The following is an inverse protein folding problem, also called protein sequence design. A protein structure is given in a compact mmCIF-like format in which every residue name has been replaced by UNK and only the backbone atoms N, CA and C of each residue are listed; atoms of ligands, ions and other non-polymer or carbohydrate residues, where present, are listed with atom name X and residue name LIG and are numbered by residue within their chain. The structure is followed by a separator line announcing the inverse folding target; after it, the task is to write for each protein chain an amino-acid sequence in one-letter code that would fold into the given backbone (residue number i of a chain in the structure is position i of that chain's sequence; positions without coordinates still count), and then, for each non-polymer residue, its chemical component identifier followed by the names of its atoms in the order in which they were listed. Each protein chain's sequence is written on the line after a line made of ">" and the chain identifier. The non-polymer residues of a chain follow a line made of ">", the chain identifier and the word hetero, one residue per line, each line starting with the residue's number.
data_IF_514582467818
#
_entry.id   IF_514582467818
#
_cell.length_a   1.000
_cell.length_b   1.000
_cell.length_c   1.000
_cell.angle_alpha   90.00
_cell.angle_beta   90.00
_cell.angle_gamma   90.00
#
_symmetry.space_group_name_H-M   'P 1'
#
loop_
_entity.id
_entity.type
_entity.pdbx_description
1 polymer ?
#
# COMPACT_ATOMS: atom_id res chain seq x y z
N UNK A 1 5.82 12.60 -3.62
CA UNK A 1 4.99 12.26 -1.82
C UNK A 1 4.33 10.91 -2.31
N UNK A 2 4.68 9.79 -1.19
CA UNK A 2 3.69 8.42 -1.17
C UNK A 2 2.67 8.41 0.22
N UNK A 3 1.78 8.52 0.32
CA UNK A 3 0.94 8.54 1.22
C UNK A 3 0.54 6.85 1.04
N UNK A 4 0.62 5.79 2.40
CA UNK A 4 -0.03 4.64 2.30
C UNK A 4 -0.45 4.64 4.12
N UNK A 5 -1.34 3.68 4.16
CA UNK A 5 -1.57 3.09 5.56
C UNK A 5 0.15 1.98 5.64
N UNK A 6 0.62 1.82 6.96
CA UNK A 6 1.01 0.63 7.33
C UNK A 6 1.01 -0.54 6.79
N UNK A 7 2.19 -1.62 6.48
CA UNK A 7 2.40 -2.76 6.08
C UNK A 7 1.21 -3.08 4.14
N UNK A 8 0.78 -1.38 3.62
CA UNK A 8 0.79 -1.67 1.99
C UNK A 8 1.48 -1.87 1.15
N UNK A 9 2.61 -2.64 1.55
CA UNK A 9 3.50 -2.93 0.74
C UNK A 9 4.60 -1.54 0.12
N UNK A 10 4.54 -0.33 0.70
CA UNK A 10 5.56 1.18 0.62
C UNK A 10 7.04 0.77 0.53
N UNK A 11 7.17 -0.36 1.54
CA UNK A 11 9.13 -0.41 1.91
C UNK A 11 9.20 -1.12 0.25
N UNK A 12 8.68 -1.78 -0.38
CA UNK A 12 8.85 -2.77 -1.73
C UNK A 12 8.88 -1.72 -2.56
N UNK A 13 7.83 -0.93 -2.76
CA UNK A 13 7.42 0.06 -3.88
C UNK A 13 8.90 0.97 -3.75
N UNK A 14 9.14 1.55 -1.89
CA UNK A 14 10.33 2.81 -2.63
C UNK A 14 11.52 2.05 -2.50
N UNK A 15 11.77 0.48 -2.24
CA UNK A 15 13.01 -0.15 -3.12
C UNK A 15 12.96 -0.20 -4.17
N UNK A 16 11.69 -0.41 -5.04
CA UNK A 16 12.06 -0.51 -6.83
C UNK A 16 12.56 1.01 -7.15
N UNK A 17 11.87 2.50 -6.27
CA UNK A 17 12.61 3.48 -7.12
C UNK A 17 13.65 3.48 -6.95
N UNK A 18 14.43 3.39 -5.58
CA UNK A 18 15.68 3.44 -5.46
C UNK A 18 16.77 2.79 -5.93
N UNK A 19 15.94 1.92 -7.29
CA UNK A 19 17.19 1.54 -8.59
C UNK A 19 17.17 2.59 -9.34
N UNK A 20 16.47 3.67 -9.42
CA UNK A 20 16.50 4.62 -10.22
C UNK A 20 17.56 5.44 -9.79
N UNK A 21 18.43 6.13 -10.93
CA UNK A 21 20.03 6.79 -10.71
C UNK A 21 19.73 8.21 -9.77
N UNK A 22 18.95 8.78 -10.22
CA UNK A 22 18.17 10.32 -9.86
C UNK A 22 17.48 10.20 -8.63
N UNK A 23 16.53 9.19 -8.16
CA UNK A 23 15.67 9.08 -7.19
C UNK A 23 16.32 8.91 -5.44
N UNK A 24 16.07 10.31 -5.03
CA UNK A 24 16.31 9.76 -3.34
C UNK A 24 14.76 9.82 -2.91
N UNK A 25 14.76 8.47 -1.74
CA UNK A 25 13.08 8.49 -0.81
C UNK A 25 13.58 8.65 0.57
N UNK A 26 12.77 9.30 1.01
CA UNK A 26 12.83 9.50 2.50
C UNK A 26 11.69 9.21 3.30
N UNK A 27 12.03 8.36 4.36
CA UNK A 27 10.81 7.51 4.94
C UNK A 27 10.82 8.50 6.32
N UNK A 28 9.43 8.61 6.68
CA UNK A 28 8.81 8.64 8.22
C UNK A 28 9.27 9.84 8.93
N UNK A 29 9.77 10.80 7.65
CA UNK A 29 10.37 11.99 8.77
C UNK A 29 8.43 13.06 9.28
N UNK A 30 7.68 13.38 8.88
CA UNK A 30 6.54 13.88 8.82
C UNK A 30 6.24 12.90 10.13
N UNK A 31 5.99 12.30 10.20
CA UNK A 31 5.51 11.55 11.72
C UNK A 31 6.32 10.84 12.61
N UNK A 32 7.89 10.94 12.19
CA UNK A 32 8.32 10.96 13.79
C UNK A 32 8.69 11.61 15.22
N UNK A 33 8.35 12.59 15.03
CA UNK A 33 8.25 13.06 16.42
C UNK A 33 6.66 12.87 17.28
N UNK A 34 5.85 12.14 16.43
CA UNK A 34 4.63 11.72 16.76
C UNK A 34 4.75 10.12 16.80
N UNK A 35 5.96 9.88 16.71
CA UNK A 35 6.35 8.10 17.23
C UNK A 35 6.85 8.48 18.72
N UNK A 36 7.31 9.65 19.06
CA UNK A 36 8.43 9.85 20.08
C UNK A 36 7.72 10.59 21.19
N UNK A 37 6.14 10.77 21.23
CA UNK A 37 5.42 11.68 22.00
C UNK A 37 5.45 12.79 21.95
N UNK A 38 5.78 13.51 20.74
CA UNK A 38 5.01 15.05 20.36
C UNK A 38 4.16 14.81 19.58
N UNK A 39 4.01 16.29 19.79
CA UNK A 39 2.56 17.11 19.57
C UNK A 39 1.97 16.90 18.17
N UNK A 40 3.10 17.40 17.02
CA UNK A 40 2.61 17.98 15.89
C UNK A 40 3.70 16.74 14.70
N UNK A 41 3.10 16.86 13.93
CA UNK A 41 4.52 16.31 12.57
C UNK A 41 5.13 17.39 12.28
N UNK A 42 6.09 16.33 11.98
CA UNK A 42 7.86 17.26 11.23
C UNK A 42 7.36 17.96 9.50
N UNK A 43 7.56 19.31 9.42
CA UNK A 43 7.31 19.47 8.03
C UNK A 43 8.76 19.87 7.70
N UNK A 44 9.56 19.57 8.11
CA UNK A 44 11.05 20.45 7.85
C UNK A 44 11.86 19.69 6.50
N UNK A 45 10.71 18.80 6.17
CA UNK A 45 11.75 17.66 4.87
C UNK A 45 10.70 18.88 3.39
N UNK A 46 9.99 19.51 3.84
CA UNK A 46 9.41 20.66 2.57
C UNK A 46 10.16 21.89 2.16
N UNK A 47 10.95 21.95 2.94
CA UNK A 47 11.93 23.10 3.36
C UNK A 47 13.60 22.75 3.27
N UNK A 48 13.46 21.30 3.40
CA UNK A 48 15.01 20.91 3.09
C UNK A 48 15.16 21.11 1.56
N UNK A 49 16.74 21.29 1.26
CA UNK A 49 17.37 20.80 -0.05
C UNK A 49 17.75 19.38 -0.16
N UNK A 50 18.12 18.97 -0.85
CA UNK A 50 18.18 17.41 -1.49
C UNK A 50 19.50 17.63 -2.39
N UNK A 51 20.51 16.72 -2.25
CA UNK A 51 21.63 16.34 -3.26
C UNK A 51 20.75 15.66 -4.74
N UNK A 52 19.69 14.87 -4.22
CA UNK A 52 19.01 14.56 -5.42
C UNK A 52 17.78 15.01 -6.43
N UNK A 53 18.08 15.23 -7.53
CA UNK A 53 16.63 16.00 -8.26
C UNK A 53 15.84 15.55 -8.09
N UNK A 54 15.34 14.15 -7.76
CA UNK A 54 13.99 13.82 -7.39
C UNK A 54 13.77 13.51 -6.15
N UNK A 55 13.31 14.02 -5.16
CA UNK A 55 13.10 13.35 -4.00
C UNK A 55 11.31 12.92 -3.39
N UNK A 56 11.74 11.51 -3.13
CA UNK A 56 10.41 10.81 -2.79
C UNK A 56 9.96 10.84 -1.71
N UNK A 57 9.45 11.12 -0.57
CA UNK A 57 8.94 11.55 0.70
C UNK A 57 8.35 10.57 0.29
N UNK A 58 7.75 9.52 1.78
CA UNK A 58 6.80 8.69 2.11
C UNK A 58 6.32 8.94 3.59
N UNK A 59 4.64 9.08 3.20
CA UNK A 59 4.36 9.31 5.11
C UNK A 59 3.28 8.21 4.95
N UNK A 60 3.26 7.45 6.14
CA UNK A 60 2.68 6.04 6.80
C UNK A 60 1.59 6.34 7.96
N UNK A 61 0.57 5.93 7.51
CA UNK A 61 -0.50 6.28 8.68
C UNK A 61 -0.72 4.49 9.81
N UNK A 62 -0.85 4.95 11.17
CA UNK A 62 -1.15 3.65 11.56
C UNK A 62 -0.20 3.55 12.72
N UNK A 63 -0.53 2.20 13.61
CA UNK A 63 0.19 1.94 14.77
C UNK A 63 -0.33 2.31 16.11
N UNK A 64 0.39 3.39 16.41
CA UNK A 64 0.28 2.96 18.05
C UNK A 64 -1.17 4.15 18.57
N UNK A 65 -1.32 5.25 18.26
CA UNK A 65 -1.79 6.48 18.67
C UNK A 65 -3.15 7.03 17.30
N UNK A 66 -3.99 7.61 18.04
CA UNK A 66 -4.84 8.19 16.72
C UNK A 66 -4.32 9.39 16.08
N UNK A 67 -3.43 10.16 16.20
CA UNK A 67 -2.48 10.98 15.92
C UNK A 67 -1.69 10.84 14.50
N UNK A 68 -0.88 9.27 15.31
CA UNK A 68 -0.31 9.12 13.97
C UNK A 68 -1.14 7.88 13.10
N UNK A 69 -2.61 7.57 12.94
CA UNK A 69 -3.44 7.57 12.38
C UNK A 69 -3.98 8.58 11.19
N UNK A 70 -4.35 10.04 11.81
CA UNK A 70 -5.34 10.41 11.24
C UNK A 70 -4.12 11.98 11.20
N UNK A 71 -3.01 12.28 11.31
CA UNK A 71 -2.06 13.23 10.78
C UNK A 71 -2.45 13.75 9.17
N UNK A 72 -2.45 15.09 8.66
CA UNK A 72 -2.20 15.54 7.72
C UNK A 72 -0.30 15.60 6.88
N UNK A 73 -0.36 14.70 5.98
CA UNK A 73 1.43 15.10 5.79
C UNK A 73 1.56 15.97 4.91
N UNK A 74 0.61 17.25 4.75
CA UNK A 74 0.55 18.49 3.62
C UNK A 74 0.09 19.68 4.92
N UNK A 75 0.81 20.82 4.68
CA UNK A 75 0.48 21.55 5.33
C UNK A 75 -0.48 22.57 4.76
N UNK A 76 -0.72 22.86 3.37
CA UNK A 76 -1.39 23.24 2.57
C UNK A 76 -1.07 23.03 1.15
N UNK A 77 -2.09 23.19 0.40
CA UNK A 77 -2.32 23.38 -1.00
C UNK A 77 -1.18 23.29 -2.02
N UNK A 78 -0.30 24.16 -1.42
CA UNK A 78 1.31 24.29 -2.40
C UNK A 78 1.87 23.67 -2.24
N UNK A 79 2.04 22.65 -0.66
CA UNK A 79 2.69 21.06 -0.64
C UNK A 79 1.83 20.13 -1.49
N UNK A 80 0.65 20.55 -1.64
CA UNK A 80 0.15 18.91 -2.56
C UNK A 80 0.49 19.44 -3.56
N UNK A 81 0.11 20.23 -4.46
CA UNK A 81 0.64 20.43 -5.83
C UNK A 81 1.79 19.96 -6.24
N UNK A 82 3.07 20.62 -5.29
CA UNK A 82 4.41 20.64 -4.94
C UNK A 82 4.64 19.21 -4.67
N UNK A 83 4.13 17.92 -4.62
CA UNK A 83 4.74 17.00 -4.28
C UNK A 83 3.84 15.99 -4.95
N UNK A 84 2.61 16.30 -5.52
CA UNK A 84 1.97 15.35 -6.67
C UNK A 84 1.51 14.16 -5.95
N UNK A 85 0.82 13.83 -4.88
CA UNK A 85 0.70 12.84 -4.25
C UNK A 85 0.16 11.54 -4.57
N UNK A 86 1.28 10.29 -4.63
CA UNK A 86 0.65 8.73 -4.77
C UNK A 86 -0.18 8.38 -3.46
N UNK A 87 -1.13 7.93 -3.78
CA UNK A 87 -1.49 7.16 -2.30
C UNK A 87 -1.66 5.46 -2.84
N UNK A 88 -0.85 4.91 -2.27
CA UNK A 88 -0.91 3.52 -2.45
C UNK A 88 -1.61 3.01 -1.79
N UNK A 89 -2.45 2.27 -2.08
CA UNK A 89 -3.60 1.68 -1.41
C UNK A 89 -3.23 -0.25 -1.44
N UNK A 90 -4.23 -1.20 -0.57
CA UNK A 90 -3.88 -2.63 -0.42
C UNK A 90 -5.26 -2.82 0.26
N UNK A 91 -5.57 -3.90 -0.30
CA UNK A 91 -6.73 -4.54 0.23
C UNK A 91 -6.80 -4.40 1.82
N UNK A 92 -7.76 -4.39 2.19
CA UNK A 92 -8.24 -4.14 4.12
C UNK A 92 -7.71 -4.99 4.57
N UNK A 93 -8.69 -6.21 4.31
CA UNK A 93 -8.41 -7.42 4.81
C UNK A 93 -6.71 -8.14 4.95
N UNK A 94 -6.20 -7.98 3.82
CA UNK A 94 -4.56 -8.68 3.98
C UNK A 94 -3.93 -7.33 4.65
N UNK A 95 -4.15 -6.16 4.79
CA UNK A 95 -3.56 -4.79 5.34
C UNK A 95 -4.06 -5.12 7.00
N UNK A 96 -4.65 -5.48 7.51
CA UNK A 96 -5.31 -6.06 8.79
C UNK A 96 -4.64 -7.18 9.19
N UNK A 97 -4.68 -8.31 8.12
CA UNK A 97 -4.01 -9.42 8.91
C UNK A 97 -2.44 -9.56 9.12
N UNK A 98 -1.65 -8.61 8.08
CA UNK A 98 -0.53 -7.85 8.65
C UNK A 98 -0.03 -7.74 9.71
N UNK A 99 -1.28 -6.55 10.02
CA UNK A 99 -1.34 -5.81 11.51
C UNK A 99 -1.11 -6.58 11.94
N UNK A 100 -1.95 -7.94 12.64
CA UNK A 100 -2.58 -8.99 13.52
C UNK A 100 -0.86 -9.80 13.45
N UNK A 101 -0.49 -9.79 12.52
CA UNK A 101 0.73 -10.93 12.25
C UNK A 101 1.93 -10.29 13.16
N UNK A 102 2.20 -8.49 13.21
CA UNK A 102 2.89 -8.05 14.08
C UNK A 102 2.68 -7.60 15.54
N UNK A 103 1.24 -8.13 16.15
CA UNK A 103 1.27 -7.88 17.40
C UNK A 103 0.09 -6.71 17.33
N UNK A 104 -0.42 -6.11 16.34
CA UNK A 104 -0.77 -4.75 16.27
C UNK A 104 -2.33 -5.47 16.44
N UNK A 105 -2.87 -4.97 17.78
CA UNK A 105 -4.20 -5.82 17.53
C UNK A 105 -5.91 -4.72 17.84
N UNK A 106 -4.66 -3.13 17.65
CA UNK A 106 -5.97 -1.97 17.87
C UNK A 106 -6.73 -2.01 16.51
N UNK A 107 -7.45 -3.15 16.17
CA UNK A 107 -8.46 -2.76 15.45
C UNK A 107 -9.61 -1.46 15.07
N UNK A 108 -9.75 -0.55 16.13
CA UNK A 108 -10.17 0.51 15.85
C UNK A 108 -8.91 2.00 15.35
N UNK A 109 -7.85 1.67 15.42
CA UNK A 109 -6.66 2.50 14.90
C UNK A 109 -6.30 2.30 13.57
N UNK A 110 -6.48 0.89 13.02
CA UNK A 110 -6.87 0.33 11.45
C UNK A 110 -7.57 0.63 11.12
N UNK A 111 -8.76 0.78 11.76
CA UNK A 111 -10.35 1.39 10.69
C UNK A 111 -9.92 3.12 10.95
N UNK A 112 -9.58 3.85 11.93
CA UNK A 112 -9.10 5.21 11.67
C UNK A 112 -8.38 5.81 10.46
N UNK A 113 -7.12 4.83 10.79
CA UNK A 113 -6.27 5.43 10.21
C UNK A 113 -6.14 4.86 8.09
N UNK A 114 -7.06 3.82 8.21
CA UNK A 114 -7.56 3.16 7.00
C UNK A 114 -8.41 4.18 6.35
N UNK A 115 -9.42 4.79 6.79
CA UNK A 115 -10.79 5.42 6.46
C UNK A 115 -9.59 6.73 6.76
N UNK A 116 -8.97 7.26 7.32
CA UNK A 116 -8.08 8.54 7.02
C UNK A 116 -7.32 8.62 5.51
N UNK A 117 -7.07 7.96 5.42
CA UNK A 117 -6.23 7.70 4.02
C UNK A 117 -7.00 8.17 2.82
N UNK A 118 -8.40 7.52 2.84
CA UNK A 118 -9.34 6.95 1.95
C UNK A 118 -9.71 8.90 2.05
N UNK A 119 -10.12 9.61 3.03
CA UNK A 119 -10.71 10.61 3.00
C UNK A 119 -9.57 11.68 2.74
N UNK A 120 -8.43 11.64 3.08
CA UNK A 120 -7.25 12.73 2.52
C UNK A 120 -6.99 12.17 1.04
N UNK A 121 -7.81 10.87 0.21
CA UNK A 121 -7.02 10.93 -1.05
C UNK A 121 -8.52 11.78 -1.39
N UNK A 122 -9.80 11.65 -1.08
CA UNK A 122 -10.76 12.44 -1.87
C UNK A 122 -10.41 14.00 -1.45
N UNK A 123 -10.04 14.27 -0.10
CA UNK A 123 -10.04 15.92 -0.40
C UNK A 123 -8.80 16.17 -1.07
N UNK A 124 -7.18 15.65 -1.23
CA UNK A 124 -6.31 16.53 -2.38
C UNK A 124 -6.69 16.29 -3.58
N UNK A 125 -7.78 15.07 -4.13
CA UNK A 125 -7.71 15.26 -5.03
C UNK A 125 -8.95 16.43 -5.38
N UNK A 126 -9.64 16.98 -4.84
CA UNK A 126 -10.21 18.04 -5.13
C UNK A 126 -9.09 19.17 -5.19
N UNK A 127 -8.03 19.01 -4.81
CA UNK A 127 -6.83 20.61 -4.82
C UNK A 127 -6.02 20.18 -5.97
N UNK A 128 -5.84 19.21 -6.55
CA UNK A 128 -4.71 18.94 -7.39
C UNK A 128 -5.12 17.51 -8.33
N UNK A 129 -5.14 18.01 -10.12
CA UNK A 129 -5.33 16.50 -10.88
C UNK A 129 -4.11 15.42 -11.05
N UNK A 130 -3.10 16.46 -10.12
CA UNK A 130 -1.82 15.20 -10.36
C UNK A 130 -1.71 14.49 -8.91
N UNK A 131 -2.60 14.22 -8.24
CA UNK A 131 -3.07 13.36 -7.42
C UNK A 131 -3.49 11.72 -8.27
N UNK A 132 -2.65 10.96 -7.89
CA UNK A 132 -3.08 9.35 -8.26
C UNK A 132 -2.74 8.73 -6.98
N UNK A 133 -3.57 7.23 -7.05
CA UNK A 133 -3.80 6.19 -6.78
C UNK A 133 -3.85 5.38 -6.83
N UNK A 134 -3.09 4.18 -6.41
CA UNK A 134 -2.37 2.74 -6.80
C UNK A 134 -2.89 1.50 -6.15
N UNK A 135 -3.54 0.76 -6.37
CA UNK A 135 -3.06 -0.66 -5.91
C UNK A 135 -1.88 -1.04 -5.68
N UNK A 136 -1.88 -1.86 -4.70
CA UNK A 136 -0.30 -2.58 -4.52
C UNK A 136 -0.15 -4.11 -5.54
N UNK A 137 -1.76 -4.21 -5.58
CA UNK A 137 -2.02 -5.46 -6.42
C UNK A 137 -2.09 -5.35 -7.97
N UNK A 138 -1.85 -4.18 -8.06
CA UNK A 138 -1.91 -4.14 -9.77
C UNK A 138 -0.36 -3.63 -9.60
N UNK A 139 0.90 -2.96 -8.84
CA UNK A 139 1.80 -2.94 -9.08
C UNK A 139 2.59 -4.61 -9.13
N UNK A 140 2.34 -5.57 -8.49
CA UNK A 140 2.74 -6.19 -8.36
C UNK A 140 2.36 -7.17 -9.62
N UNK A 141 0.97 -7.12 -10.32
CA UNK A 141 0.81 -7.74 -11.39
C UNK A 141 1.63 -7.26 -12.97
N UNK A 142 1.47 -5.70 -13.22
CA UNK A 142 1.72 -5.23 -14.23
C UNK A 142 2.41 -3.86 -13.41
N UNK A 143 4.07 -4.02 -13.19
CA UNK A 143 4.78 -2.98 -12.77
C UNK A 143 4.98 -1.89 -13.69
N UNK A 144 5.69 -2.88 -14.99
CA UNK A 144 5.85 -2.33 -16.61
C UNK A 144 5.10 -1.34 -17.10
N UNK A 145 3.99 -1.65 -16.44
CA UNK A 145 2.95 -0.11 -17.03
C UNK A 145 2.77 0.52 -15.64
N UNK A 146 2.66 0.31 -14.71
CA UNK A 146 2.24 1.13 -13.69
C UNK A 146 3.08 2.35 -12.88
N UNK A 147 4.66 1.93 -13.23
CA UNK A 147 5.96 2.29 -13.22
C UNK A 147 6.34 3.90 -13.56
N UNK A 148 5.80 3.24 -15.38
CA UNK A 148 6.22 4.64 -16.58
C UNK A 148 5.54 5.46 -15.99
N UNK A 149 3.88 5.48 -15.83
CA UNK A 149 2.61 6.54 -15.58
C UNK A 149 2.98 7.20 -14.36
N UNK A 150 3.75 6.20 -13.01
CA UNK A 150 4.05 6.91 -12.02
C UNK A 150 5.04 7.95 -11.73
N UNK A 151 5.79 7.81 -12.24
CA UNK A 151 7.56 8.11 -12.86
C UNK A 151 6.59 9.59 -13.63
N UNK A 152 6.21 9.59 -14.72
CA UNK A 152 6.01 10.72 -16.09
C UNK A 152 5.24 11.24 -14.87
N UNK A 153 3.39 11.07 -14.00
CA UNK A 153 3.16 11.89 -13.36
C UNK A 153 3.67 13.16 -12.49
N UNK A 154 5.32 12.01 -11.76
CA UNK A 154 5.86 12.81 -11.07
C UNK A 154 7.39 13.92 -12.03
N UNK A 155 6.94 13.33 -13.41
CA UNK A 155 8.44 14.25 -13.96
C UNK A 155 9.59 14.07 -14.02
N UNK A 156 9.57 12.51 -13.62
CA UNK A 156 10.66 11.59 -13.59
C UNK A 156 10.85 10.83 -14.85
N UNK A 157 12.06 11.24 -15.17
CA UNK A 157 12.11 10.45 -16.53
C UNK A 157 11.77 8.76 -16.20
N UNK A 158 11.88 7.61 -16.86
CA UNK A 158 11.43 6.40 -16.91
C UNK A 158 12.50 5.66 -16.96
N UNK A 159 12.97 4.77 -16.09
CA UNK A 159 14.51 4.22 -15.97
C UNK A 159 13.85 2.64 -15.90
N UNK A 160 14.30 1.85 -16.57
CA UNK A 160 13.72 0.54 -16.53
C UNK A 160 14.33 -0.34 -15.14
N UNK A 161 15.46 -0.11 -15.05
CA UNK A 161 15.93 -0.37 -13.19
C UNK A 161 14.58 -0.23 -12.01
N UNK A 162 13.91 0.38 -11.86
CA UNK A 162 12.49 0.12 -11.56
C UNK A 162 12.29 -0.73 -11.25
N UNK A 163 11.65 -1.57 -12.49
CA UNK A 163 11.10 -2.88 -12.27
C UNK A 163 11.94 -4.25 -12.55
N UNK A 164 13.13 -3.66 -13.31
CA UNK A 164 14.15 -4.47 -13.85
C UNK A 164 15.05 -4.45 -12.98
N UNK A 165 14.85 -5.11 -12.05
CA UNK A 165 16.77 -4.84 -10.82
C UNK A 165 18.18 -5.68 -11.29
N UNK A 166 19.10 -4.59 -11.61
CA UNK A 166 20.34 -4.54 -12.26
C UNK A 166 20.80 -5.22 -10.68
N UNK A 167 20.37 -4.39 -9.30
CA UNK A 167 21.47 -3.99 -8.12
C UNK A 167 20.77 -5.20 -6.56
N UNK A 168 20.83 -6.22 -6.71
CA UNK A 168 20.32 -6.63 -5.78
C UNK A 168 20.79 -6.54 -4.22
N UNK A 169 21.78 -5.23 -4.26
CA UNK A 169 22.09 -5.42 -2.89
C UNK A 169 21.75 -4.38 -2.20
N UNK A 170 20.81 -3.22 -3.52
CA UNK A 170 20.04 -2.54 -2.82
C UNK A 170 18.91 -2.65 -2.22
N UNK A 171 18.24 -4.42 -2.23
CA UNK A 171 17.32 -4.83 -1.71
C UNK A 171 17.11 -4.71 -0.09
N UNK A 172 18.46 -4.72 0.59
CA UNK A 172 18.55 -4.56 1.84
C UNK A 172 19.11 -3.44 2.54
N UNK A 173 19.34 -2.41 1.93
CA UNK A 173 19.98 -1.09 1.85
C UNK A 173 18.99 -0.27 2.32
N UNK A 174 17.35 -0.29 2.27
CA UNK A 174 16.69 0.07 3.56
C UNK A 174 16.53 -0.39 4.72
N UNK A 175 17.66 0.07 5.43
CA UNK A 175 17.74 0.15 7.03
C UNK A 175 17.18 1.37 7.48
N UNK A 176 15.94 1.22 7.66
CA UNK A 176 15.37 1.77 8.82
C UNK A 176 15.97 1.21 9.66
N UNK A 177 17.24 2.03 10.44
CA UNK A 177 17.37 1.65 11.70
C UNK A 177 17.47 -0.12 11.99
N UNK A 178 18.14 -0.68 11.83
CA UNK A 178 19.08 -1.92 12.34
C UNK A 178 18.08 -2.88 12.54
N UNK A 179 17.43 -3.90 11.99
CA UNK A 179 16.88 -5.06 12.26
C UNK A 179 16.42 -5.93 11.07
N UNK A 180 15.59 -5.79 10.35
CA UNK A 180 14.73 -6.11 9.36
C UNK A 180 15.08 -7.08 8.00
N UNK A 181 16.60 -6.33 7.85
CA UNK A 181 17.00 -7.60 6.90
C UNK A 181 17.30 -9.28 6.74
N UNK A 182 17.53 -9.17 7.94
CA UNK A 182 17.72 -10.40 8.42
C UNK A 182 16.16 -11.68 8.29
N UNK A 183 15.39 -10.42 8.60
CA UNK A 183 13.89 -11.27 8.78
C UNK A 183 13.41 -12.00 6.96
N UNK A 184 13.20 -10.91 6.03
CA UNK A 184 12.49 -11.01 4.58
C UNK A 184 13.26 -12.41 3.72
N UNK A 185 14.32 -12.77 4.20
CA UNK A 185 15.08 -13.70 3.54
C UNK A 185 14.67 -15.07 4.08
N UNK A 186 15.06 -14.68 5.36
CA UNK A 186 14.10 -16.25 6.69
C UNK A 186 12.83 -16.17 6.26
N UNK A 187 11.92 -15.58 5.72
CA UNK A 187 10.61 -15.76 5.69
C UNK A 187 10.86 -15.74 4.49
N UNK A 188 10.80 -15.71 3.13
CA UNK A 188 11.07 -16.31 2.07
C UNK A 188 11.45 -18.06 1.56
N UNK A 189 12.63 -17.99 2.29
CA UNK A 189 13.09 -18.88 2.57
C UNK A 189 12.11 -20.10 3.38
N UNK A 190 11.97 -19.89 4.09
CA UNK A 190 10.66 -21.09 5.06
C UNK A 190 9.63 -20.57 4.26
N UNK A 191 8.89 -19.89 3.87
CA UNK A 191 7.53 -19.81 2.81
C UNK A 191 8.14 -20.80 1.07
N UNK A 192 9.38 -20.67 0.83
CA UNK A 192 9.53 -21.37 -0.18
C UNK A 192 9.77 -23.15 0.07
N UNK A 193 10.21 -23.14 1.52
CA UNK A 193 10.75 -24.49 1.92
C UNK A 193 9.08 -24.97 2.07
N UNK A 194 8.28 -24.24 3.14
CA UNK A 194 6.80 -24.58 3.08
C UNK A 194 6.38 -25.13 2.00
N UNK A 195 6.10 -24.44 0.98
CA UNK A 195 5.74 -24.45 -0.70
C UNK A 195 6.26 -25.81 -0.69
N UNK A 196 7.33 -26.08 -0.76
CA UNK A 196 7.91 -27.27 -1.28
C UNK A 196 7.53 -28.70 -1.37
N UNK A 197 7.56 -28.79 0.70
CA UNK A 197 6.98 -29.76 1.04
C UNK A 197 5.20 -29.71 0.94
N UNK A 198 4.54 -28.81 1.22
CA UNK A 198 3.10 -29.26 1.04
C UNK A 198 2.69 -29.58 -0.75
N UNK A 199 3.55 -29.38 -1.20
CA UNK A 199 3.48 -29.95 -2.80
C UNK A 199 4.27 -31.45 -2.94
N UNK A 200 4.68 -31.95 -1.96
CA UNK A 200 5.17 -33.50 -2.11
C UNK A 200 4.31 -33.57 -0.81
N UNK A 201 3.46 -33.40 -0.63
CA UNK A 201 2.97 -34.44 0.49
C UNK A 201 1.54 -34.55 0.71
N UNK A 202 0.44 -33.71 0.27
CA UNK A 202 -1.06 -33.87 0.41
C UNK A 202 -1.40 -34.31 -1.48
N UNK A 203 -2.59 -35.34 -0.53
CA UNK A 203 -3.71 -35.14 -1.57
C UNK A 203 -5.36 -34.58 -0.86
N UNK A 204 -5.86 -33.84 -1.73
CA UNK A 204 -6.94 -32.61 -2.08
C UNK A 204 -7.87 -32.47 -1.11
N UNK A 205 -7.57 -31.23 -0.05
CA UNK A 205 -8.85 -30.68 0.69
C UNK A 205 -8.44 -29.95 1.85
N UNK A 206 -7.71 -28.16 1.76
CA UNK A 206 -7.29 -27.28 2.73
C UNK A 206 -8.40 -27.62 3.95
N UNK A 207 -8.50 -27.99 4.86
CA UNK A 207 -9.13 -27.95 6.15
C UNK A 207 -8.44 -26.55 6.54
N UNK A 208 -9.42 -25.93 6.69
CA UNK A 208 -9.36 -24.51 7.52
C UNK A 208 -9.05 -25.05 8.66
N UNK A 209 -8.53 -24.54 9.41
CA UNK A 209 -7.74 -24.55 11.03
C UNK A 209 -8.02 -23.24 11.40
N UNK A 210 -8.91 -22.16 11.01
CA UNK A 210 -8.90 -21.27 11.89
C UNK A 210 -8.81 -21.15 12.95
N UNK A 211 -7.97 -22.07 14.07
CA UNK A 211 -7.96 -21.69 15.43
C UNK A 211 -8.44 -20.12 15.88
N UNK A 212 -9.67 -20.50 16.49
CA UNK A 212 -10.19 -18.92 16.96
C UNK A 212 -9.70 -18.47 18.21
N UNK A 213 -9.03 -17.55 18.54
CA UNK A 213 -8.47 -17.41 19.31
C UNK A 213 -10.00 -16.82 19.84
N UNK A 214 -10.94 -17.21 21.25
CA UNK A 214 -11.74 -17.52 21.36
C UNK A 214 -12.51 -15.98 22.31
N UNK A 215 -11.69 -15.45 22.45
CA UNK A 215 -11.91 -13.62 23.20
C UNK A 215 -11.34 -12.56 22.25
N UNK A 216 -10.88 -12.52 21.16
CA UNK A 216 -10.69 -11.43 20.31
C UNK A 216 -11.16 -11.51 19.31
N UNK A 217 -11.88 -10.33 18.32
CA UNK A 217 -12.57 -9.79 17.25
C UNK A 217 -14.01 -10.82 16.85
N UNK A 218 -14.84 -10.11 18.03
CA UNK A 218 -16.23 -9.57 17.14
C UNK A 218 -15.81 -8.17 16.43
N UNK A 219 -14.82 -8.24 15.46
CA UNK A 219 -15.22 -7.54 14.29
C UNK A 219 -16.75 -7.44 13.71
N UNK A 220 -17.26 -5.84 13.80
CA UNK A 220 -18.74 -5.84 12.87
C UNK A 220 -17.98 -6.13 11.59
N UNK A 221 -18.36 -7.04 10.91
CA UNK A 221 -17.71 -7.74 9.44
C UNK A 221 -18.28 -6.11 8.25
N UNK A 222 -19.32 -5.61 9.33
CA UNK A 222 -19.77 -4.25 8.45
C UNK A 222 -18.65 -3.12 8.35
N UNK A 223 -18.08 -2.98 9.24
CA UNK A 223 -17.22 -2.13 9.31
C UNK A 223 -15.74 -2.46 8.55
N UNK A 224 -15.55 -3.26 8.01
CA UNK A 224 -14.24 -4.13 7.10
C UNK A 224 -15.05 -4.05 5.63
N UNK A 225 -16.51 -4.19 5.68
CA UNK A 225 -17.09 -4.71 4.41
C UNK A 225 -17.38 -3.20 3.73
N UNK A 226 -17.01 -1.72 4.95
CA UNK A 226 -17.46 -0.18 4.23
C UNK A 226 -16.06 -0.07 3.91
N UNK A 227 -14.99 -0.41 4.21
CA UNK A 227 -13.76 -0.02 4.12
C UNK A 227 -13.14 -0.39 2.65
N UNK A 228 -14.40 -1.88 2.42
CA UNK A 228 -14.04 -2.92 1.32
C UNK A 228 -14.27 -1.96 0.57
N UNK A 229 -15.76 -1.50 0.52
CA UNK A 229 -16.56 -1.09 -0.71
C UNK A 229 -15.79 0.21 -0.91
N UNK A 230 -15.80 1.14 -0.49
CA UNK A 230 -14.66 2.43 -0.65
C UNK A 230 -13.66 2.06 -1.36
N UNK A 231 -12.66 1.10 -1.22
CA UNK A 231 -11.37 0.10 -1.16
C UNK A 231 -11.90 0.19 -3.00
N UNK A 232 -12.60 -0.50 -2.96
CA UNK A 232 -12.96 -1.10 -4.67
C UNK A 232 -13.99 0.02 -5.32
N UNK A 233 -14.55 1.25 -4.99
CA UNK A 233 -14.56 2.07 -5.66
C UNK A 233 -13.87 2.90 -6.09
N UNK A 234 -12.59 3.14 -5.39
CA UNK A 234 -11.31 4.00 -5.64
C UNK A 234 -10.84 2.67 -7.14
N UNK A 235 -10.36 1.56 -6.54
CA UNK A 235 -10.03 0.32 -7.53
C UNK A 235 -10.78 0.97 -9.10
N UNK A 236 -11.86 1.14 -8.91
CA UNK A 236 -12.87 0.94 -10.33
C UNK A 236 -12.10 2.10 -10.87
N UNK A 237 -12.71 3.12 -10.09
CA UNK A 237 -11.93 4.91 -10.82
C UNK A 237 -10.71 5.21 -11.26
N UNK A 238 -9.54 4.30 -10.47
CA UNK A 238 -7.96 4.08 -10.96
C UNK A 238 -7.99 3.46 -12.05
N UNK A 239 -8.84 2.56 -11.79
CA UNK A 239 -8.58 1.13 -13.57
C UNK A 239 -8.64 2.34 -14.64
N UNK A 240 -10.47 2.69 -14.65
CA UNK A 240 -10.81 3.52 -15.86
C UNK A 240 -9.58 4.42 -15.92
N UNK A 241 -9.09 4.90 -15.47
CA UNK A 241 -8.21 5.75 -15.56
C UNK A 241 -6.56 5.60 -16.52
N UNK A 242 -6.37 4.19 -16.16
CA UNK A 242 -4.69 3.65 -16.55
C UNK A 242 -5.38 2.95 -17.90
N UNK A 243 -6.39 2.78 -18.13
CA UNK A 243 -7.11 1.70 -19.34
C UNK A 243 -6.90 3.38 -20.71
N UNK A 244 -7.75 4.13 -20.18
CA UNK A 244 -8.12 4.96 -21.43
C UNK A 244 -6.66 5.64 -22.06
N UNK A 245 -5.45 5.72 -21.59
CA UNK A 245 -4.49 6.14 -22.27
C UNK A 245 -3.69 5.55 -23.17
N UNK A 246 -4.00 3.78 -23.20
CA UNK A 246 -3.03 2.77 -23.58
C UNK A 246 -4.22 1.85 -24.59
N UNK A 247 -3.67 1.98 -25.53
CA UNK A 247 -4.85 1.74 -27.12
C UNK A 247 -4.83 -0.03 -27.04
N UNK A 248 -6.15 0.00 -27.70
CA UNK A 248 -7.00 -0.97 -27.55
C UNK A 248 -7.03 -2.72 -28.09
N UNK A 249 -7.02 -3.41 -26.56
CA UNK A 249 -6.54 -5.09 -26.87
C UNK A 249 -7.21 -5.80 -25.53
N UNK A 250 -8.11 -5.13 -24.60
CA UNK A 250 -8.35 -5.95 -23.75
C UNK A 250 -9.51 -5.88 -23.00
N UNK A 251 -10.60 -5.18 -23.30
CA UNK A 251 -12.00 -4.33 -22.95
C UNK A 251 -12.64 -5.84 -22.20
N UNK A 252 -12.37 -7.24 -22.83
CA UNK A 252 -12.55 -8.07 -22.46
C UNK A 252 -12.17 -8.99 -20.58
N UNK A 253 -10.89 -8.61 -20.58
CA UNK A 253 -10.59 -9.08 -19.24
C UNK A 253 -10.34 -8.27 -18.22
N UNK A 254 -10.74 -7.10 -18.66
CA UNK A 254 -11.53 -5.98 -17.94
C UNK A 254 -12.84 -6.44 -17.42
N UNK A 255 -13.96 -6.71 -18.01
CA UNK A 255 -15.28 -7.12 -17.74
C UNK A 255 -14.78 -8.29 -17.12
N UNK A 256 -14.12 -9.11 -17.40
CA UNK A 256 -14.35 -10.45 -16.70
C UNK A 256 -13.38 -10.46 -15.23
N UNK A 257 -12.74 -9.41 -15.39
CA UNK A 257 -12.09 -9.26 -13.78
C UNK A 257 -13.19 -8.62 -12.98
N UNK A 258 -14.02 -7.15 -13.18
CA UNK A 258 -15.22 -7.18 -12.57
C UNK A 258 -15.97 -8.25 -12.31
N UNK A 259 -15.98 -8.71 -13.17
CA UNK A 259 -17.54 -9.65 -12.96
C UNK A 259 -16.75 -10.80 -11.63
N UNK A 260 -15.46 -11.52 -12.15
CA UNK A 260 -15.07 -12.08 -10.68
C UNK A 260 -15.11 -11.51 -9.91
N UNK A 261 -14.90 -10.05 -9.91
CA UNK A 261 -14.50 -9.21 -7.91
C UNK A 261 -15.91 -9.70 -7.60
N UNK A 262 -16.77 -9.33 -8.54
CA UNK A 262 -18.44 -9.40 -7.99
C UNK A 262 -19.01 -10.41 -7.64
N UNK A 263 -18.41 -11.54 -8.44
CA UNK A 263 -18.74 -13.06 -8.09
C UNK A 263 -18.25 -13.33 -6.90
N UNK A 264 -16.64 -13.34 -6.27
CA UNK A 264 -16.13 -13.48 -5.13
C UNK A 264 -17.53 -12.22 -3.76
N UNK A 265 -17.68 -11.33 -4.37
CA UNK A 265 -18.53 -10.75 -3.30
C UNK A 265 -19.72 -11.20 -3.20
N UNK A 266 -20.73 -11.62 -4.15
CA UNK A 266 -21.90 -12.42 -3.83
C UNK A 266 -21.75 -13.70 -3.59
N UNK A 267 -20.92 -14.57 -3.46
CA UNK A 267 -20.38 -16.26 -2.84
C UNK A 267 -19.97 -15.72 -0.94
N UNK A 268 -19.88 -14.75 -0.78
CA UNK A 268 -18.85 -14.04 0.11
C UNK A 268 -20.35 -13.77 1.17
N UNK A 269 -21.42 -13.30 -0.03
CA UNK A 269 -22.94 -12.40 0.75
C UNK A 269 -23.42 -13.82 1.39
N UNK A 270 -23.55 -15.18 0.55
CA UNK A 270 -24.19 -16.09 0.68
C UNK A 270 -23.98 -17.11 1.80
N UNK A 271 -22.51 -16.84 2.15
CA UNK A 271 -21.47 -17.56 3.54
C UNK A 271 -22.02 -17.03 4.68
N UNK A 272 -21.80 -15.48 4.37
CA UNK A 272 -22.23 -14.27 5.48
C UNK A 272 -23.82 -14.86 5.97
N UNK A 273 -24.78 -14.84 4.84
CA UNK A 273 -26.28 -15.45 5.28
C UNK A 273 -26.63 -17.02 5.52
N UNK A 274 -25.54 -17.73 5.92
CA UNK A 274 -25.60 -19.34 6.06
C UNK A 274 -25.82 -19.91 4.95
N UNK A 275 -25.90 -19.33 3.71
CA UNK A 275 -26.85 -19.67 2.91
C UNK A 275 -25.56 -20.41 1.56
#
# INVERSE_FOLDING_TARGET
>A
MVCSLQRSGTTAFLTALNQHPDVETIGGVIKRPLKNGGAKPDYSVYDAEFDSPYTVVRSNFGRETVQQCTFSPFRDDDDIHRTRPLFLIKDPVQVWNSWARQGWNQFEHFKIAYQHLLDLYAQVREVSDRVRCVAQEFLGTVPQIIFPQILENWGIPYDSRVVYWEDESKVGAYSLNGDFAKTTDQIRRDEARNLHETLQTGPPTYRTVIRRPENSLQIEIADLMDLYFRYSAIMLETTDRYIVDGGPSDLGRQLELLRIMDEARRKHLAVLRGE
#
